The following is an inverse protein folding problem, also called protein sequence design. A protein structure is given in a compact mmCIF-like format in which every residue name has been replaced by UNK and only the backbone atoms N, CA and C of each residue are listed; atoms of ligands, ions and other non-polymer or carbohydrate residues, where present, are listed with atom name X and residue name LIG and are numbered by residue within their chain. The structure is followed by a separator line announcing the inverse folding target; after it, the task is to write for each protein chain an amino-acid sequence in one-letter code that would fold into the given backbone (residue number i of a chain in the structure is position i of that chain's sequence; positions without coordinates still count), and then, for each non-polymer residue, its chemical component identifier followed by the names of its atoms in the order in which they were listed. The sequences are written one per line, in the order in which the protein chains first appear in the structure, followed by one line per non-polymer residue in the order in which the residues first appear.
data_IF_073896637894
#
_entry.id   IF_073896637894
#
_cell.length_a   1.000
_cell.length_b   1.000
_cell.length_c   1.000
_cell.angle_alpha   90.00
_cell.angle_beta   90.00
_cell.angle_gamma   90.00
#
_symmetry.space_group_name_H-M   'P 1'
#
loop_
_entity.id
_entity.type
_entity.pdbx_description
1 polymer ?
#
# COMPACT_ATOMS: atom_id res chain seq x y z
N UNK A 1 3.55 20.29 44.61
CA UNK A 1 2.05 19.76 44.86
C UNK A 1 1.31 20.18 46.20
N UNK A 2 0.39 20.57 46.25
CA UNK A 2 -0.35 20.80 47.59
C UNK A 2 -0.20 18.98 48.52
N UNK A 3 0.21 19.43 49.53
CA UNK A 3 0.78 17.95 50.33
C UNK A 3 -0.64 18.05 51.49
N UNK A 4 -1.70 18.01 51.29
CA UNK A 4 -3.00 18.23 51.83
C UNK A 4 -2.92 16.58 51.98
N UNK A 5 -3.03 15.81 53.02
CA UNK A 5 -4.25 15.09 53.19
C UNK A 5 -5.21 14.98 52.69
N UNK A 6 -5.62 14.44 51.13
CA UNK A 6 -7.21 14.48 50.85
C UNK A 6 -6.91 12.94 51.45
N UNK A 7 -8.42 12.91 52.09
CA UNK A 7 -9.42 11.55 52.17
C UNK A 7 -9.30 11.14 50.99
N UNK A 8 -9.21 9.88 50.34
CA UNK A 8 -10.05 9.01 48.98
C UNK A 8 -11.58 8.88 48.77
N UNK A 9 -11.82 9.41 47.80
CA UNK A 9 -13.29 9.28 47.54
C UNK A 9 -13.74 8.15 47.90
N UNK A 10 -14.80 7.76 48.15
CA UNK A 10 -15.40 6.77 47.81
C UNK A 10 -16.73 6.31 47.23
N UNK A 11 -16.81 5.34 46.54
CA UNK A 11 -17.95 5.28 45.15
C UNK A 11 -18.14 3.89 46.07
N UNK A 12 -19.40 4.35 46.43
CA UNK A 12 -20.98 3.53 46.70
C UNK A 12 -21.59 2.82 45.43
N UNK A 13 -21.71 1.60 45.14
CA UNK A 13 -22.43 0.69 44.19
C UNK A 13 -22.93 0.06 45.01
N UNK A 14 -25.03 0.31 44.39
CA UNK A 14 -25.87 -0.09 45.52
C UNK A 14 -26.75 -1.02 44.16
N UNK A 15 -26.82 -2.41 44.68
CA UNK A 15 -27.20 -3.45 43.61
C UNK A 15 -28.99 -3.86 44.95
N UNK A 16 -29.84 -4.36 43.52
CA UNK A 16 -30.74 -5.33 44.26
C UNK A 16 -30.19 -6.43 44.12
N UNK A 17 -30.30 -7.26 45.36
CA UNK A 17 -30.44 -8.63 45.62
C UNK A 17 -31.66 -9.26 44.74
N UNK A 18 -31.81 -10.50 44.07
CA UNK A 18 -32.68 -11.03 42.91
C UNK A 18 -32.88 -12.18 43.78
N UNK A 19 -34.08 -12.63 45.31
CA UNK A 19 -34.33 -13.31 46.06
C UNK A 19 -35.36 -13.79 44.45
N UNK A 20 -35.62 -15.52 44.68
CA UNK A 20 -37.06 -15.98 43.94
C UNK A 20 -38.24 -15.77 44.38
N UNK A 21 -37.81 -15.49 45.79
CA UNK A 21 -39.49 -15.45 46.48
C UNK A 21 -39.12 -13.79 47.63
N UNK A 22 -39.43 -13.14 47.01
CA UNK A 22 -40.24 -11.87 47.65
C UNK A 22 -39.93 -10.72 47.04
N UNK A 23 -41.10 -9.56 46.82
CA UNK A 23 -40.86 -7.95 46.64
C UNK A 23 -40.15 -7.34 47.54
N UNK A 24 -39.19 -7.81 48.50
CA UNK A 24 -38.51 -7.06 49.19
C UNK A 24 -37.02 -7.44 48.98
N UNK A 25 -36.71 -6.54 48.07
CA UNK A 25 -34.94 -6.77 47.18
C UNK A 25 -34.18 -6.06 48.31
N UNK A 26 -33.20 -7.03 48.76
CA UNK A 26 -32.20 -6.49 50.09
C UNK A 26 -31.49 -5.40 49.29
N UNK A 27 -31.04 -4.27 49.22
CA UNK A 27 -29.79 -3.52 48.78
C UNK A 27 -28.71 -4.21 49.69
N UNK A 28 -28.00 -4.74 48.42
CA UNK A 28 -26.27 -4.44 49.09
C UNK A 28 -25.32 -4.10 48.56
N UNK A 29 -24.67 -3.39 49.24
CA UNK A 29 -23.94 -2.52 48.97
C UNK A 29 -22.69 -2.44 48.93
N UNK A 30 -22.03 -2.52 48.06
CA UNK A 30 -20.48 -2.53 47.74
C UNK A 30 -19.48 -1.11 48.05
N UNK A 31 -18.40 -0.88 49.06
CA UNK A 31 -17.69 0.05 48.85
C UNK A 31 -16.50 0.01 48.21
N UNK A 32 -16.18 0.89 47.46
CA UNK A 32 -15.03 1.04 46.43
C UNK A 32 -14.44 2.37 46.77
N UNK A 33 -12.60 2.21 47.03
CA UNK A 33 -11.88 3.41 47.66
C UNK A 33 -11.75 3.33 45.82
N UNK A 34 -11.91 4.95 45.63
CA UNK A 34 -10.96 5.39 44.48
C UNK A 34 -9.51 6.08 44.67
N UNK A 35 -8.56 5.79 43.81
CA UNK A 35 -7.09 6.02 43.55
C UNK A 35 -6.97 6.79 42.51
N UNK A 36 -6.14 7.90 42.01
CA UNK A 36 -5.87 7.92 40.53
C UNK A 36 -4.33 7.32 40.67
N UNK A 37 -4.04 6.65 39.61
CA UNK A 37 -3.04 5.78 39.54
C UNK A 37 -1.94 6.56 37.89
N UNK A 38 -1.08 7.00 37.72
CA UNK A 38 -0.10 7.53 36.82
C UNK A 38 -0.45 6.89 35.81
N UNK A 39 -0.24 6.79 34.49
CA UNK A 39 -0.02 6.00 33.24
C UNK A 39 1.06 6.39 32.22
N UNK A 40 1.77 5.41 31.56
CA UNK A 40 2.37 5.72 30.44
C UNK A 40 1.39 5.39 29.56
N UNK A 41 1.40 6.25 28.50
CA UNK A 41 0.75 5.84 27.12
C UNK A 41 1.10 6.11 25.78
N UNK A 42 1.52 4.75 25.06
CA UNK A 42 2.43 5.02 23.60
C UNK A 42 1.27 5.34 22.87
N UNK A 43 1.23 6.72 21.95
CA UNK A 43 0.23 7.03 21.33
C UNK A 43 0.83 6.54 20.22
N UNK A 44 -0.08 6.31 19.07
CA UNK A 44 0.27 5.65 17.71
C UNK A 44 -0.40 6.54 16.70
N UNK A 45 0.18 7.11 15.65
CA UNK A 45 -1.03 7.86 14.85
C UNK A 45 -0.53 7.70 13.63
N UNK A 46 -1.44 7.05 12.78
CA UNK A 46 -1.70 6.28 11.53
C UNK A 46 -2.05 7.15 10.31
N UNK A 47 -1.43 7.36 9.45
CA UNK A 47 -2.40 8.14 8.25
C UNK A 47 -1.94 7.53 6.74
N UNK A 48 -3.36 6.96 6.33
CA UNK A 48 -3.26 6.09 5.17
C UNK A 48 -2.79 6.33 4.02
N UNK A 49 -3.25 8.01 3.91
CA UNK A 49 -3.08 8.40 2.58
C UNK A 49 -2.35 10.00 2.68
N UNK A 50 -1.60 10.34 2.09
CA UNK A 50 -1.19 12.26 2.45
C UNK A 50 -2.24 12.77 2.96
N UNK A 51 -3.20 12.77 2.40
CA UNK A 51 -4.82 13.56 2.34
C UNK A 51 -5.76 13.01 3.38
N UNK A 52 -5.79 11.88 3.54
CA UNK A 52 -6.46 11.01 4.61
C UNK A 52 -6.36 11.55 6.03
N UNK A 53 -7.63 11.39 6.93
CA UNK A 53 -7.54 11.51 8.42
C UNK A 53 -6.40 10.83 9.08
N UNK A 54 -5.69 11.87 9.98
CA UNK A 54 -4.71 11.14 11.21
C UNK A 54 -5.62 10.47 11.59
N UNK A 55 -5.56 9.22 11.89
CA UNK A 55 -5.87 8.35 13.23
C UNK A 55 -5.03 8.24 14.09
N UNK A 56 -4.91 9.02 15.46
CA UNK A 56 -4.18 8.83 16.92
C UNK A 56 -5.30 7.39 17.51
N UNK A 57 -4.24 6.95 18.22
CA UNK A 57 -4.74 5.62 19.22
C UNK A 57 -3.88 5.52 20.48
N UNK A 58 -4.17 5.53 21.53
CA UNK A 58 -3.06 4.58 22.37
C UNK A 58 -2.88 3.31 21.80
N UNK A 59 -2.07 2.75 21.69
CA UNK A 59 -1.41 1.34 21.21
C UNK A 59 -1.25 0.52 22.50
N UNK A 60 -0.17 0.90 23.27
CA UNK A 60 -0.09 0.78 25.04
C UNK A 60 -0.24 1.50 25.99
N UNK A 61 -0.71 0.69 27.16
CA UNK A 61 -0.52 1.37 28.35
C UNK A 61 -0.02 0.59 29.23
N UNK A 62 0.56 1.24 30.74
CA UNK A 62 1.09 0.88 32.16
C UNK A 62 1.22 1.96 32.76
N UNK A 63 0.94 1.55 33.72
CA UNK A 63 1.82 1.95 34.85
C UNK A 63 2.71 2.87 34.84
N UNK A 64 2.96 4.26 35.07
CA UNK A 64 4.27 4.67 35.65
C UNK A 64 5.17 4.10 36.55
N UNK A 65 6.54 3.64 36.25
CA UNK A 65 7.23 3.22 37.38
C UNK A 65 7.50 4.19 38.41
N UNK A 66 7.38 4.05 39.49
CA UNK A 66 8.11 5.20 40.67
C UNK A 66 6.94 6.24 40.73
N UNK A 67 5.95 6.30 40.32
CA UNK A 67 5.25 7.05 40.53
C UNK A 67 3.76 6.70 41.63
N UNK A 68 3.33 7.10 43.02
CA UNK A 68 2.89 6.68 43.84
C UNK A 68 1.55 7.03 43.45
N UNK A 69 0.36 6.17 43.89
CA UNK A 69 -1.24 6.65 43.77
C UNK A 69 -1.15 7.89 44.36
N UNK A 70 -2.40 8.32 43.60
CA UNK A 70 -2.82 9.63 44.30
C UNK A 70 -4.01 9.40 44.76
N UNK A 71 -4.26 9.92 46.15
CA UNK A 71 -5.32 9.83 46.54
C UNK A 71 -6.31 11.07 46.52
N UNK A 72 -5.77 11.96 45.46
CA UNK A 72 -6.81 13.12 44.75
C UNK A 72 -7.64 12.53 43.56
N UNK A 73 -8.89 12.63 43.14
CA UNK A 73 -9.57 12.19 41.77
C UNK A 73 -10.14 13.57 41.39
N UNK A 74 -10.89 12.91 40.46
CA UNK A 74 -12.10 14.09 39.86
C UNK A 74 -12.93 13.99 40.90
N UNK A 75 -13.64 13.20 41.47
CA UNK A 75 -14.41 12.67 42.23
C UNK A 75 -14.58 13.46 43.84
N UNK A 76 -13.08 14.19 44.03
CA UNK A 76 -12.90 14.80 45.24
C UNK A 76 -13.43 16.04 44.98
N UNK A 77 -13.80 16.34 43.93
CA UNK A 77 -13.91 17.96 43.40
C UNK A 77 -15.76 18.06 43.38
N UNK A 78 -16.29 18.16 44.87
CA UNK A 78 -17.96 17.87 45.09
C UNK A 78 -18.47 19.26 44.68
N UNK A 79 -18.08 20.61 43.64
CA UNK A 79 -18.46 20.95 43.37
C UNK A 79 -18.53 21.98 41.66
N UNK A 80 -17.81 21.07 41.03
CA UNK A 80 -17.37 21.21 39.66
C UNK A 80 -19.28 20.48 38.68
N UNK A 81 -19.28 21.60 37.72
CA UNK A 81 -20.58 21.28 36.66
C UNK A 81 -20.27 19.12 36.14
N UNK A 82 -18.87 19.06 36.11
CA UNK A 82 -18.57 17.91 35.91
C UNK A 82 -18.72 16.82 37.32
N UNK A 83 -19.51 17.14 38.66
CA UNK A 83 -19.36 16.69 39.60
C UNK A 83 -20.39 15.58 39.62
N UNK A 84 -21.32 15.41 38.70
CA UNK A 84 -22.41 14.31 38.69
C UNK A 84 -22.74 13.58 37.48
N UNK A 85 -21.13 13.71 36.88
CA UNK A 85 -21.07 12.41 35.47
C UNK A 85 -22.06 11.16 36.11
N UNK A 86 -21.01 10.61 37.53
CA UNK A 86 -21.52 9.22 38.09
C UNK A 86 -23.10 9.32 37.72
N UNK A 87 -24.29 9.94 37.93
CA UNK A 87 -25.55 10.19 38.07
C UNK A 87 -26.07 9.86 36.32
N UNK A 88 -25.39 10.02 35.76
CA UNK A 88 -25.84 10.04 34.33
C UNK A 88 -25.65 8.73 33.80
N UNK A 89 -24.22 7.68 34.25
CA UNK A 89 -23.86 6.64 33.77
C UNK A 89 -25.12 5.32 33.82
N UNK A 90 -26.05 5.70 34.28
CA UNK A 90 -26.84 4.47 34.37
C UNK A 90 -28.03 4.88 33.43
N UNK A 91 -28.03 6.19 32.87
CA UNK A 91 -29.14 6.76 31.83
C UNK A 91 -28.37 6.49 30.43
N UNK A 92 -27.00 6.19 30.01
CA UNK A 92 -26.91 6.11 28.73
C UNK A 92 -26.77 4.90 28.01
N UNK A 93 -27.20 3.95 28.32
CA UNK A 93 -27.40 2.50 27.63
C UNK A 93 -28.91 2.19 28.10
N UNK A 94 -29.30 1.74 26.93
CA UNK A 94 -31.07 1.43 26.78
C UNK A 94 -30.99 0.33 28.07
N UNK A 95 -32.31 0.41 28.55
CA UNK A 95 -33.10 -0.12 29.92
C UNK A 95 -32.81 0.48 31.42
N UNK A 96 -33.77 1.28 31.78
CA UNK A 96 -33.67 1.99 33.23
C UNK A 96 -34.74 1.29 33.22
N UNK A 97 -35.19 0.16 33.26
CA UNK A 97 -36.49 -0.32 33.76
C UNK A 97 -36.12 -0.86 35.34
N UNK A 98 -37.05 -0.96 36.29
CA UNK A 98 -36.34 -1.46 37.84
C UNK A 98 -36.26 -2.83 38.00
N UNK A 99 -36.96 -3.86 37.18
CA UNK A 99 -36.87 -4.99 37.10
C UNK A 99 -35.99 -5.92 35.50
N UNK A 100 -35.55 -4.87 35.21
CA UNK A 100 -34.96 -5.57 33.57
C UNK A 100 -32.85 -5.17 34.19
N UNK A 101 -31.87 -6.03 33.71
CA UNK A 101 -30.44 -5.16 33.91
C UNK A 101 -30.60 -3.99 32.73
N UNK A 102 -29.54 -2.81 32.70
CA UNK A 102 -29.22 -2.70 32.07
C UNK A 102 -28.11 -3.17 31.68
N UNK A 103 -28.00 -2.29 29.81
CA UNK A 103 -26.40 -3.09 29.19
C UNK A 103 -25.17 -2.75 30.36
N UNK A 104 -25.07 -1.64 30.57
CA UNK A 104 -24.04 -1.86 31.81
C UNK A 104 -23.75 -2.72 33.28
N UNK A 105 -25.21 -2.83 33.85
CA UNK A 105 -25.23 -4.25 35.09
C UNK A 105 -24.76 -5.25 34.02
N UNK A 106 -25.55 -5.56 32.82
CA UNK A 106 -25.31 -7.06 32.10
C UNK A 106 -23.64 -6.83 31.77
N UNK A 107 -23.02 -5.83 31.42
CA UNK A 107 -21.61 -5.63 31.45
C UNK A 107 -21.00 -5.79 32.60
N UNK A 108 -20.63 -5.48 34.08
CA UNK A 108 -20.73 -5.84 35.08
C UNK A 108 -20.55 -7.18 35.99
N UNK A 109 -21.51 -7.78 35.03
CA UNK A 109 -22.16 -9.21 35.24
C UNK A 109 -20.95 -10.45 34.03
N UNK A 110 -21.51 -10.53 32.90
CA UNK A 110 -20.81 -11.15 32.28
C UNK A 110 -20.41 -10.10 30.83
N UNK A 111 -19.45 -9.31 30.29
CA UNK A 111 -19.21 -8.26 29.45
C UNK A 111 -19.98 -8.94 28.11
N UNK A 112 -19.37 -10.45 27.40
CA UNK A 112 -19.89 -10.99 26.19
C UNK A 112 -21.47 -10.61 26.16
N UNK A 113 -22.30 -10.68 27.51
CA UNK A 113 -23.85 -11.25 27.62
C UNK A 113 -24.29 -9.37 27.36
N UNK A 114 -23.23 -8.14 27.27
CA UNK A 114 -23.68 -6.83 27.55
C UNK A 114 -24.86 -6.68 26.88
N UNK A 115 -25.37 -6.89 25.38
CA UNK A 115 -26.35 -6.81 24.47
C UNK A 115 -27.12 -8.52 24.02
N UNK A 116 -27.58 -9.25 24.89
CA UNK A 116 -27.98 -10.43 24.89
C UNK A 116 -29.09 -9.39 25.59
N UNK A 117 -30.47 -9.74 24.42
CA UNK A 117 -31.98 -9.31 24.85
C UNK A 117 -32.40 -10.90 25.82
N UNK A 118 -32.73 -11.43 26.76
CA UNK A 118 -33.47 -12.08 27.27
C UNK A 118 -33.70 -11.98 29.00
N UNK A 119 -33.44 -11.54 29.76
CA UNK A 119 -33.57 -11.69 31.04
C UNK A 119 -34.49 -10.40 31.89
N UNK A 120 -35.84 -10.48 32.37
CA UNK A 120 -36.23 -9.73 33.15
C UNK A 120 -35.81 -10.18 34.65
N UNK A 121 -34.62 -10.34 34.64
CA UNK A 121 -34.20 -10.75 36.34
C UNK A 121 -32.53 -10.03 36.42
N UNK A 122 -32.88 -9.61 37.92
CA UNK A 122 -31.91 -8.67 38.38
C UNK A 122 -30.82 -9.23 38.31
N UNK A 123 -29.27 -8.99 38.06
CA UNK A 123 -28.02 -9.80 38.40
C UNK A 123 -27.26 -9.88 39.31
N UNK A 124 -27.74 -11.11 39.70
CA UNK A 124 -26.54 -11.39 41.19
C UNK A 124 -25.40 -11.25 41.03
N UNK A 125 -24.56 -10.04 41.39
CA UNK A 125 -23.04 -10.31 41.65
C UNK A 125 -22.19 -10.87 42.43
N UNK A 126 -23.05 -11.58 43.40
CA UNK A 126 -22.42 -12.36 44.33
C UNK A 126 -21.02 -13.52 44.32
N UNK A 127 -21.16 -13.92 42.84
CA UNK A 127 -20.48 -14.81 42.07
C UNK A 127 -19.25 -14.13 41.52
N UNK A 128 -18.93 -13.14 41.46
CA UNK A 128 -17.91 -12.26 40.94
C UNK A 128 -17.29 -11.44 41.89
N UNK A 129 -15.68 -12.32 41.64
CA UNK A 129 -14.78 -11.66 42.40
C UNK A 129 -14.77 -10.27 42.50
N UNK A 130 -14.06 -9.65 43.60
CA UNK A 130 -13.82 -8.05 43.48
C UNK A 130 -13.22 -7.73 43.06
N UNK A 131 -11.94 -8.55 42.21
CA UNK A 131 -10.87 -7.73 41.20
C UNK A 131 -11.50 -7.63 40.14
N UNK A 132 -12.20 -8.29 39.26
CA UNK A 132 -12.57 -8.57 38.14
C UNK A 132 -13.86 -7.42 38.44
N UNK A 133 -14.64 -7.50 39.24
CA UNK A 133 -15.51 -6.54 39.38
C UNK A 133 -15.43 -5.16 39.99
N UNK A 134 -14.27 -4.73 40.56
CA UNK A 134 -13.82 -3.18 40.35
C UNK A 134 -12.98 -2.89 39.15
N UNK A 135 -12.36 -4.09 38.38
CA UNK A 135 -11.63 -3.93 37.18
C UNK A 135 -12.60 -3.29 36.03
N UNK A 136 -13.87 -4.00 35.76
CA UNK A 136 -15.10 -3.46 34.93
C UNK A 136 -15.84 -2.62 35.60
N UNK A 137 -15.95 -2.11 36.46
CA UNK A 137 -16.48 -0.75 37.31
C UNK A 137 -15.74 0.16 37.11
N UNK A 138 -14.46 0.66 37.13
CA UNK A 138 -13.22 1.15 36.61
C UNK A 138 -13.34 1.60 35.19
N UNK A 139 -13.66 0.75 34.57
CA UNK A 139 -13.49 0.62 33.25
C UNK A 139 -14.69 1.59 32.75
N UNK A 140 -16.05 1.48 33.13
CA UNK A 140 -17.44 2.53 32.87
C UNK A 140 -16.74 3.54 33.19
N UNK A 141 -16.43 3.61 34.53
CA UNK A 141 -16.41 5.00 35.14
C UNK A 141 -15.03 5.63 34.79
N UNK A 142 -13.99 5.66 34.34
CA UNK A 142 -12.86 6.16 33.16
C UNK A 142 -13.34 6.14 32.13
N UNK A 143 -14.83 5.33 31.15
CA UNK A 143 -14.83 6.06 29.99
C UNK A 143 -15.89 6.84 30.24
N UNK A 144 -16.83 6.98 31.22
CA UNK A 144 -17.53 8.43 31.06
C UNK A 144 -16.65 9.28 31.54
N UNK A 145 -15.80 8.97 32.43
CA UNK A 145 -14.94 10.31 33.19
C UNK A 145 -14.26 11.05 31.90
N UNK A 146 -13.62 10.27 30.96
CA UNK A 146 -13.18 11.32 29.49
C UNK A 146 -13.92 11.17 28.47
N UNK A 147 -15.73 10.65 28.58
CA UNK A 147 -16.27 11.40 27.89
C UNK A 147 -16.96 12.89 27.94
N UNK A 148 -16.70 12.85 29.04
CA UNK A 148 -17.45 14.35 29.94
C UNK A 148 -16.33 15.43 29.96
N UNK A 149 -15.07 14.95 29.35
CA UNK A 149 -13.73 15.97 29.41
C UNK A 149 -14.09 16.95 28.10
N UNK A 150 -14.22 18.20 27.98
CA UNK A 150 -14.01 19.21 26.69
C UNK A 150 -13.41 18.43 25.72
N UNK A 151 -14.09 18.39 24.64
CA UNK A 151 -13.37 18.08 23.03
C UNK A 151 -12.92 18.55 23.09
N UNK A 152 -12.51 20.19 23.21
CA UNK A 152 -10.78 20.48 22.83
C UNK A 152 -9.50 20.04 23.40
N UNK A 153 -9.99 19.36 24.67
CA UNK A 153 -8.79 18.77 25.82
C UNK A 153 -8.83 17.69 24.87
N UNK A 154 -9.42 16.86 24.36
CA UNK A 154 -9.31 15.27 24.02
C UNK A 154 -8.81 14.92 22.79
N UNK A 155 -9.82 16.02 21.96
CA UNK A 155 -9.60 15.53 20.31
C UNK A 155 -8.59 16.73 19.55
N UNK A 156 -8.54 17.78 20.43
CA UNK A 156 -7.52 18.90 19.51
C UNK A 156 -8.31 19.48 18.17
N UNK A 157 -9.50 19.35 18.10
CA UNK A 157 -10.16 19.28 16.69
C UNK A 157 -11.44 20.67 16.31
N UNK A 158 -11.40 21.51 17.63
CA UNK A 158 -12.25 22.53 17.40
C UNK A 158 -11.50 23.36 16.81
N UNK A 159 -10.16 23.48 16.08
CA UNK A 159 -9.23 24.65 15.42
C UNK A 159 -8.72 25.59 16.22
N UNK A 160 -8.59 25.35 17.88
CA UNK A 160 -7.84 26.50 19.19
C UNK A 160 -6.91 25.46 19.35
N UNK A 161 -6.64 24.51 18.20
CA UNK A 161 -5.19 23.96 18.73
C UNK A 161 -3.70 24.74 18.37
N UNK A 162 -3.19 24.44 19.31
CA UNK A 162 -1.65 24.89 19.48
C UNK A 162 -0.64 26.41 19.45
N UNK A 163 -1.83 27.06 18.53
CA UNK A 163 -1.50 28.91 18.45
C UNK A 163 -1.64 29.87 19.56
N UNK A 164 -3.44 29.39 19.98
CA UNK A 164 -3.81 30.22 20.25
C UNK A 164 -4.64 29.31 21.77
N UNK A 165 -3.87 28.62 22.55
CA UNK A 165 -4.12 28.05 23.70
C UNK A 165 -4.33 29.32 24.71
N UNK A 166 -5.77 29.66 25.50
CA UNK A 166 -5.41 30.84 26.53
C UNK A 166 -4.64 30.63 27.51
N UNK A 167 -3.99 31.79 28.14
CA UNK A 167 -3.23 31.55 29.37
C UNK A 167 -3.53 30.79 30.18
N UNK A 168 -5.13 30.46 31.01
CA UNK A 168 -5.73 29.71 31.84
C UNK A 168 -5.76 27.89 31.42
N UNK A 169 -5.52 28.30 30.16
CA UNK A 169 -5.18 26.56 29.36
C UNK A 169 -4.18 25.93 29.64
N UNK A 170 -3.24 26.82 29.28
CA UNK A 170 -1.69 26.39 29.07
C UNK A 170 -0.93 25.54 29.54
N UNK A 171 -1.56 25.63 31.01
CA UNK A 171 -0.92 24.19 32.14
C UNK A 171 -1.65 23.20 31.85
N UNK A 172 -2.73 22.76 30.72
CA UNK A 172 -3.20 21.43 30.37
C UNK A 172 -2.94 20.82 29.68
N UNK A 173 -1.53 21.41 28.65
CA UNK A 173 -0.81 20.44 27.50
C UNK A 173 0.82 20.86 27.88
N UNK A 174 0.96 19.46 28.01
CA UNK A 174 2.82 19.05 27.83
C UNK A 174 3.27 19.07 26.31
N UNK A 175 4.39 19.10 26.55
CA UNK A 175 5.22 18.81 25.37
C UNK A 175 5.46 17.50 25.21
N UNK A 176 5.26 17.31 24.16
CA UNK A 176 5.83 15.60 23.73
C UNK A 176 6.34 15.03 22.76
N UNK A 177 7.49 14.23 22.74
CA UNK A 177 7.97 14.66 21.63
C UNK A 177 7.80 12.76 21.03
N UNK A 178 7.35 12.76 19.34
CA UNK A 178 6.91 11.62 18.62
C UNK A 178 7.65 12.04 17.46
N UNK A 179 7.78 10.25 17.29
CA UNK A 179 8.62 10.15 16.00
C UNK A 179 7.91 9.73 14.51
N UNK A 180 7.86 10.43 13.79
CA UNK A 180 7.03 10.41 12.46
C UNK A 180 8.00 9.90 11.44
N UNK A 181 7.51 8.49 10.65
CA UNK A 181 7.91 7.71 9.83
C UNK A 181 6.88 8.03 8.90
N UNK A 182 6.89 8.59 7.58
CA UNK A 182 6.67 8.93 6.32
C UNK A 182 6.61 8.02 5.37
N UNK A 183 5.48 7.46 5.39
CA UNK A 183 5.11 6.37 3.84
C UNK A 183 5.61 6.91 2.62
N UNK A 184 6.68 6.98 2.05
CA UNK A 184 7.34 7.91 1.21
C UNK A 184 7.39 6.56 -0.25
N UNK A 185 6.07 7.13 -0.83
CA UNK A 185 5.99 6.38 -2.57
C UNK A 185 7.03 6.16 -3.06
N UNK A 186 6.97 5.05 -3.71
CA UNK A 186 7.79 4.39 -4.47
C UNK A 186 8.13 5.39 -5.61
N UNK A 187 9.54 6.32 -5.65
CA UNK A 187 10.12 7.01 -6.33
C UNK A 187 10.57 6.18 -7.78
N UNK A 188 10.09 6.73 -8.86
CA UNK A 188 10.91 5.99 -9.91
C UNK A 188 12.31 6.63 -10.01
N UNK A 189 13.12 5.89 -9.62
CA UNK A 189 14.73 5.96 -9.39
C UNK A 189 15.26 5.85 -10.97
N UNK A 190 15.86 6.74 -11.55
CA UNK A 190 16.43 6.48 -13.02
C UNK A 190 17.55 5.51 -12.37
N UNK A 191 17.85 4.90 -12.97
CA UNK A 191 19.56 4.07 -12.49
C UNK A 191 20.51 4.30 -13.77
N UNK A 192 21.10 5.09 -14.04
CA UNK A 192 22.05 5.87 -14.87
C UNK A 192 22.66 4.97 -15.81
N UNK A 193 23.22 3.98 -14.71
CA UNK A 193 23.82 2.79 -15.60
C UNK A 193 22.71 1.49 -16.47
N UNK A 194 21.54 1.56 -16.24
CA UNK A 194 20.86 1.04 -17.25
C UNK A 194 20.32 1.79 -18.43
N UNK A 195 19.84 3.41 -17.83
CA UNK A 195 19.51 3.84 -18.52
C UNK A 195 20.65 4.13 -19.84
N UNK A 196 21.93 4.33 -19.62
CA UNK A 196 23.03 4.36 -20.96
C UNK A 196 22.97 3.18 -21.11
N UNK A 197 22.76 2.08 -21.18
CA UNK A 197 22.98 0.52 -21.76
C UNK A 197 21.87 0.47 -22.32
N UNK A 198 20.88 0.73 -22.11
CA UNK A 198 19.38 1.20 -23.12
C UNK A 198 19.74 2.19 -23.85
N UNK A 199 20.15 3.80 -24.09
CA UNK A 199 20.65 4.37 -24.87
C UNK A 199 21.48 3.98 -25.62
N UNK A 200 22.93 3.51 -25.39
CA UNK A 200 23.77 2.28 -26.25
C UNK A 200 22.83 1.66 -27.13
N UNK A 201 22.37 0.60 -26.29
CA UNK A 201 21.66 -0.56 -27.42
C UNK A 201 20.65 0.34 -28.54
N UNK A 202 20.08 1.33 -28.08
CA UNK A 202 19.14 1.88 -29.13
C UNK A 202 19.92 2.56 -30.33
N UNK A 203 20.90 3.24 -29.97
CA UNK A 203 21.74 3.82 -30.85
C UNK A 203 22.71 3.19 -31.59
N UNK A 204 23.22 1.71 -31.52
CA UNK A 204 23.52 0.82 -32.31
C UNK A 204 22.17 0.14 -33.14
N UNK A 205 21.30 0.14 -32.89
CA UNK A 205 19.98 -0.28 -33.45
C UNK A 205 19.91 0.54 -34.95
N UNK A 206 19.40 1.98 -34.33
CA UNK A 206 19.79 2.87 -35.29
C UNK A 206 20.39 3.28 -36.35
N UNK A 207 21.92 2.92 -36.24
CA UNK A 207 22.78 2.89 -36.93
C UNK A 207 22.79 1.83 -38.13
N UNK A 208 22.27 0.40 -37.05
CA UNK A 208 22.30 -0.75 -38.16
C UNK A 208 20.90 -0.09 -39.11
N UNK A 209 20.18 -0.13 -38.57
CA UNK A 209 19.31 0.27 -39.42
C UNK A 209 19.18 1.78 -40.87
N UNK A 210 19.72 2.84 -40.04
CA UNK A 210 20.20 3.53 -41.43
C UNK A 210 21.57 2.84 -41.80
N UNK A 211 22.27 2.00 -42.03
CA UNK A 211 22.98 1.52 -43.15
C UNK A 211 22.62 0.23 -43.88
N UNK A 212 22.03 -0.23 -43.30
CA UNK A 212 20.31 -1.07 -44.34
C UNK A 212 19.75 -0.08 -45.24
N UNK A 213 19.08 0.80 -44.72
CA UNK A 213 18.37 1.79 -45.50
C UNK A 213 19.88 2.57 -46.35
N UNK A 214 20.27 2.79 -46.50
CA UNK A 214 21.74 3.24 -47.34
C UNK A 214 22.51 2.24 -48.13
N UNK A 215 22.34 0.62 -47.87
CA UNK A 215 22.91 -0.61 -48.53
C UNK A 215 21.77 -0.42 -49.81
N UNK A 216 20.46 -0.21 -49.23
CA UNK A 216 19.23 -0.67 -50.09
C UNK A 216 19.34 0.02 -51.49
N UNK A 217 19.46 1.48 -50.77
CA UNK A 217 19.43 2.58 -52.12
C UNK A 217 20.58 2.65 -53.08
N UNK A 218 21.92 2.13 -52.22
CA UNK A 218 22.81 1.99 -53.40
C UNK A 218 23.20 0.68 -54.32
N UNK A 219 22.57 -0.43 -53.43
CA UNK A 219 22.64 -1.65 -54.21
C UNK A 219 21.79 -1.64 -55.72
N UNK A 220 22.28 -1.69 -57.09
CA UNK A 220 22.29 -1.76 -58.12
C UNK A 220 21.16 -2.75 -58.77
N UNK A 221 21.42 -4.00 -57.91
CA UNK A 221 21.11 -5.17 -58.16
C UNK A 221 19.73 -5.65 -57.52
N UNK A 222 19.04 -6.48 -57.39
CA UNK A 222 17.93 -6.98 -56.90
C UNK A 222 18.84 -8.00 -55.56
N UNK A 223 18.28 -7.71 -54.63
CA UNK A 223 18.71 -8.19 -53.39
C UNK A 223 18.39 -10.33 -53.55
N UNK A 224 19.15 -10.80 -54.29
CA UNK A 224 19.55 -12.05 -54.71
C UNK A 224 19.90 -12.87 -53.52
N UNK A 225 20.23 -12.76 -52.13
CA UNK A 225 20.60 -13.41 -51.54
C UNK A 225 20.23 -14.66 -50.48
N UNK A 226 19.35 -15.19 -51.08
CA UNK A 226 18.82 -16.68 -50.94
C UNK A 226 18.80 -18.20 -51.96
N UNK A 227 19.23 -16.82 -53.14
CA UNK A 227 18.95 -18.26 -54.44
C UNK A 227 19.83 -17.44 -55.61
N UNK A 228 20.88 -17.41 -55.30
CA UNK A 228 22.23 -17.46 -56.05
C UNK A 228 22.62 -19.26 -57.03
N UNK A 229 22.26 -19.63 -56.71
CA UNK A 229 22.57 -21.37 -56.73
C UNK A 229 21.56 -21.65 -58.28
N UNK A 230 20.01 -21.02 -57.42
CA UNK A 230 18.87 -21.42 -58.87
C UNK A 230 19.44 -20.33 -59.65
N UNK A 231 19.64 -19.58 -59.64
CA UNK A 231 20.09 -18.30 -60.66
C UNK A 231 20.79 -19.03 -62.20
N UNK A 232 21.70 -19.69 -61.37
CA UNK A 232 22.50 -20.42 -62.74
C UNK A 232 22.04 -21.52 -63.44
N UNK A 233 20.77 -21.82 -62.77
CA UNK A 233 19.78 -22.89 -63.51
C UNK A 233 19.22 -22.77 -64.49
N UNK A 234 18.38 -21.77 -64.89
CA UNK A 234 17.68 -20.67 -65.70
C UNK A 234 18.43 -19.62 -66.99
N UNK A 235 19.54 -19.39 -66.26
CA UNK A 235 20.26 -18.48 -67.70
C UNK A 235 21.18 -19.27 -68.27
N UNK A 236 20.75 -18.98 -69.58
CA UNK A 236 21.13 -19.40 -71.01
C UNK A 236 22.83 -18.72 -71.11
N UNK A 237 23.58 -17.96 -70.10
CA UNK A 237 24.82 -17.20 -70.22
C UNK A 237 26.13 -17.92 -68.73
N UNK A 238 25.42 -18.91 -68.42
CA UNK A 238 26.11 -19.88 -67.84
C UNK A 238 26.70 -20.67 -68.27
N UNK A 239 27.55 -21.12 -68.62
CA UNK A 239 28.24 -22.25 -69.93
C UNK A 239 29.25 -23.51 -69.09
N UNK A 240 29.85 -22.72 -67.79
CA UNK A 240 30.84 -23.62 -66.82
C UNK A 240 30.12 -24.41 -65.95
N UNK A 241 28.39 -24.60 -65.71
CA UNK A 241 28.39 -26.00 -65.29
C UNK A 241 27.83 -27.12 -65.72
N UNK A 242 28.95 -28.10 -64.77
CA UNK A 242 28.94 -29.31 -65.31
C UNK A 242 27.30 -30.09 -65.82
N UNK A 243 27.34 -30.67 -66.42
CA UNK A 243 26.28 -31.37 -67.01
C UNK A 243 25.54 -32.74 -66.03
N UNK A 244 24.53 -32.33 -66.05
CA UNK A 244 23.48 -32.89 -65.07
C UNK A 244 23.52 -31.75 -63.73
N UNK A 245 22.17 -31.84 -62.73
CA UNK A 245 21.97 -31.25 -61.85
C UNK A 245 20.96 -30.72 -61.53
N UNK A 246 20.12 -31.10 -62.02
CA UNK A 246 18.46 -30.60 -62.22
C UNK A 246 17.87 -30.76 -61.09
N UNK A 247 18.29 -32.37 -60.19
CA UNK A 247 17.52 -32.75 -58.82
C UNK A 247 17.84 -32.47 -57.99
N UNK A 248 19.13 -31.42 -57.63
CA UNK A 248 20.13 -31.23 -56.66
C UNK A 248 19.39 -30.16 -55.96
N UNK A 249 19.37 -30.21 -54.70
CA UNK A 249 19.02 -29.13 -53.38
C UNK A 249 19.68 -28.11 -53.63
N UNK A 250 19.29 -26.78 -53.27
CA UNK A 250 19.91 -25.62 -53.85
C UNK A 250 21.19 -25.75 -52.79
N UNK A 251 21.92 -26.28 -51.70
CA UNK A 251 22.74 -26.23 -51.56
C UNK A 251 23.76 -27.41 -51.90
N UNK A 252 23.63 -28.72 -52.02
CA UNK A 252 24.62 -29.13 -53.09
C UNK A 252 24.66 -28.78 -53.99
N UNK A 253 23.59 -27.71 -55.08
CA UNK A 253 24.35 -26.61 -56.04
C UNK A 253 25.37 -25.64 -55.75
N UNK A 254 25.38 -25.14 -54.46
CA UNK A 254 25.75 -24.20 -54.10
C UNK A 254 27.52 -24.84 -54.09
N UNK A 255 27.29 -25.92 -53.56
CA UNK A 255 28.61 -26.43 -52.98
C UNK A 255 29.62 -26.78 -54.24
N UNK A 256 28.71 -27.56 -55.29
CA UNK A 256 28.89 -28.03 -56.77
C UNK A 256 29.57 -26.69 -57.24
N UNK A 257 28.82 -25.38 -57.40
CA UNK A 257 29.04 -24.11 -58.29
C UNK A 257 30.50 -23.30 -57.46
N UNK A 258 30.95 -23.98 -56.56
CA UNK A 258 31.93 -22.97 -55.22
C UNK A 258 32.89 -22.11 -56.15
N UNK A 259 33.48 -22.93 -56.84
CA UNK A 259 34.21 -22.12 -57.49
C UNK A 259 34.03 -21.47 -59.03
N UNK A 260 32.91 -21.72 -59.55
CA UNK A 260 32.42 -20.69 -60.18
C UNK A 260 31.93 -19.10 -60.17
N UNK A 261 32.73 -18.50 -60.82
CA UNK A 261 33.15 -17.23 -60.60
C UNK A 261 31.78 -16.37 -61.69
N UNK A 262 30.38 -15.95 -61.31
CA UNK A 262 29.87 -15.23 -61.72
C UNK A 262 29.51 -13.77 -61.31
N UNK A 263 28.51 -13.30 -62.78
CA UNK A 263 28.32 -12.02 -62.42
C UNK A 263 27.17 -11.52 -63.01
N UNK A 264 26.56 -10.33 -62.52
CA UNK A 264 24.89 -10.08 -62.89
C UNK A 264 25.79 -8.56 -63.84
N UNK A 265 25.50 -8.87 -65.24
CA UNK A 265 26.44 -7.81 -66.45
C UNK A 265 24.61 -7.35 -67.69
N UNK A 266 25.02 -6.46 -68.31
CA UNK A 266 23.62 -6.12 -68.91
C UNK A 266 24.32 -6.92 -70.54
N UNK A 267 23.44 -7.76 -70.83
CA UNK A 267 23.83 -8.91 -72.00
C UNK A 267 23.25 -8.65 -73.42
N UNK A 268 22.99 -6.84 -73.50
CA UNK A 268 22.65 -6.43 -74.94
C UNK A 268 22.99 -4.83 -74.40
N UNK A 269 24.24 -4.69 -74.52
CA UNK A 269 24.33 -2.86 -74.06
C UNK A 269 24.22 -2.22 -75.34
N UNK A 270 23.50 -2.39 -76.48
CA UNK A 270 23.22 -2.05 -77.79
C UNK A 270 22.15 -1.36 -78.00
N UNK A 271 20.90 -2.09 -77.18
CA UNK A 271 19.99 -1.48 -77.04
C UNK A 271 19.69 -0.45 -76.21
N UNK A 272 18.15 0.61 -76.26
CA UNK A 272 17.85 1.19 -75.84
C UNK A 272 17.87 1.01 -74.42
N UNK A 273 16.76 -0.29 -74.19
CA UNK A 273 16.34 -0.85 -72.72
C UNK A 273 17.57 -1.79 -72.70
N UNK A 274 18.25 -1.88 -71.61
CA UNK A 274 19.61 -3.05 -71.75
C UNK A 274 18.56 -4.35 -71.12
N UNK A 275 19.17 -5.41 -71.20
CA UNK A 275 18.92 -6.40 -70.48
C UNK A 275 19.71 -6.92 -69.06
N UNK A 276 19.75 -7.48 -68.02
CA UNK A 276 20.44 -8.15 -67.09
C UNK A 276 20.24 -9.40 -67.32
N UNK A 277 21.32 -10.31 -67.25
CA UNK A 277 21.71 -11.61 -66.80
C UNK A 277 22.61 -12.00 -66.00
N UNK A 278 22.82 -13.39 -65.07
CA UNK A 278 23.78 -13.94 -64.94
C UNK A 278 24.53 -14.55 -65.67
N UNK A 279 25.64 -14.72 -65.57
CA UNK A 279 27.01 -14.99 -66.23
C UNK A 279 28.40 -15.56 -65.68
N UNK A 280 28.68 -16.47 -66.73
CA UNK A 280 30.07 -17.01 -65.92
C UNK A 280 31.23 -16.31 -66.37
N UNK A 281 31.20 -15.70 -67.48
CA UNK A 281 32.78 -15.03 -68.27
C UNK A 281 32.52 -13.97 -67.88
N UNK A 282 34.19 -13.81 -67.36
CA UNK A 282 34.79 -12.02 -67.36
C UNK A 282 34.37 -11.05 -68.09
N UNK A 283 34.60 -11.52 -69.62
CA UNK A 283 34.20 -10.90 -70.72
C UNK A 283 33.45 -11.65 -72.03
N UNK A 284 32.43 -11.20 -71.62
CA UNK A 284 31.17 -12.03 -72.96
C UNK A 284 31.67 -11.02 -74.27
N UNK A 285 31.94 -11.50 -75.17
CA UNK A 285 32.18 -10.67 -76.34
C UNK A 285 30.18 -9.66 -76.33
N UNK A 286 31.04 -8.47 -76.92
CA UNK A 286 28.93 -7.74 -76.57
C UNK A 286 28.27 -7.81 -75.03
N UNK A 287 29.27 -7.30 -73.71
CA UNK A 287 28.67 -7.14 -72.51
C UNK A 287 29.28 -6.40 -71.95
N UNK A 288 28.25 -5.56 -70.98
CA UNK A 288 28.92 -4.51 -70.23
C UNK A 288 28.51 -4.30 -68.59
N UNK A 289 29.41 -3.69 -67.91
CA UNK A 289 28.82 -3.64 -66.67
C UNK A 289 27.33 -2.36 -66.67
N UNK A 290 26.57 -2.75 -65.33
CA UNK A 290 25.36 -2.26 -65.33
C UNK A 290 25.89 -0.30 -65.10
N UNK A 291 25.19 0.61 -65.49
CA UNK A 291 25.11 1.99 -65.59
C UNK A 291 23.84 2.19 -65.32
N UNK A 292 24.11 3.49 -64.34
CA UNK A 292 23.17 3.97 -63.55
C UNK A 292 21.85 4.48 -64.34
N UNK A 293 22.61 5.11 -65.38
CA UNK A 293 21.65 6.17 -65.85
C UNK A 293 20.59 5.43 -67.47
N UNK A 294 20.61 4.13 -67.39
CA UNK A 294 20.02 3.59 -67.90
C UNK A 294 18.99 2.70 -67.69
N UNK A 295 17.99 2.64 -68.38
CA UNK A 295 16.52 1.80 -68.03
C UNK A 295 17.54 -0.19 -68.50
N UNK A 296 16.84 -0.50 -68.11
CA UNK A 296 17.02 -2.47 -67.78
C UNK A 296 15.63 -3.33 -67.52
N UNK A 297 15.51 -4.18 -68.30
CA UNK A 297 14.35 -5.18 -68.31
C UNK A 297 15.28 -6.42 -67.95
#
# INVERSE_FOLDING_TARGET
MPSNDVEKATLVFGTRGGTTTGSYSEIRMTHCEVSATYVETEIECIRASAGGALRCAASRIREAPGMPHSNWSSLNIQRSFTGNYLSYIPDTIQSAHRVTPSGLESYLQDPPTSFSDGTMDIHDFGNISMDVFQARLALIVNTFYHASLNTSNFLGADGVGLYHVPWNYANQYGNTSGTWTEFTPPRYEVKFGWFALYLAGTTVLAICAIVTVVMTVLTRAPDLFGGVSSLTRDSAFVTGVPDGGSSLSGSERARLLKDLWVKIQDVKPEREVGRIAFSDRKELEGTARLRWDRKYE
#
